data_IF_862245910971
#
_entry.id   IF_862245910971
#
_cell.length_a   1.000
_cell.length_b   1.000
_cell.length_c   1.000
_cell.angle_alpha   90.00
_cell.angle_beta   90.00
_cell.angle_gamma   90.00
#
_symmetry.space_group_name_H-M   'P 1'
#
loop_
_entity.id
_entity.type
_entity.pdbx_description
1 polymer ?
#
# COMPACT_ATOMS: atom_id res chain seq x y z
N UNK A 1 12.35 19.49 -15.35
CA UNK A 1 12.25 18.28 -14.44
C UNK A 1 11.22 18.00 -14.00
N UNK A 2 10.93 16.32 -14.09
CA UNK A 2 9.96 15.65 -13.93
C UNK A 2 9.43 15.40 -12.29
N UNK A 3 7.90 15.94 -12.27
CA UNK A 3 7.40 16.05 -11.10
C UNK A 3 7.17 14.77 -10.62
N UNK A 4 7.39 13.94 -9.77
CA UNK A 4 6.95 12.88 -9.32
C UNK A 4 6.11 12.59 -8.31
N UNK A 5 5.10 11.68 -8.15
CA UNK A 5 4.21 11.34 -7.03
C UNK A 5 4.95 11.30 -5.81
N UNK A 6 4.87 11.91 -4.40
CA UNK A 6 4.75 11.26 -3.41
C UNK A 6 3.28 10.52 -2.47
N UNK A 7 4.21 9.20 -2.59
CA UNK A 7 2.84 8.16 -1.95
C UNK A 7 3.57 8.25 -0.41
N UNK A 8 2.44 8.24 0.76
CA UNK A 8 2.78 7.79 1.80
C UNK A 8 1.84 6.42 2.55
N UNK A 9 2.45 6.02 3.34
CA UNK A 9 1.37 5.14 3.50
C UNK A 9 1.69 5.26 5.42
N UNK A 10 0.88 4.93 6.15
CA UNK A 10 0.35 5.24 7.48
C UNK A 10 -0.24 4.00 8.04
N UNK A 11 0.87 2.59 9.11
CA UNK A 11 -0.15 1.81 9.15
C UNK A 11 -0.43 2.06 11.02
N UNK A 12 -1.60 1.63 11.41
CA UNK A 12 -2.37 1.78 12.76
C UNK A 12 -2.22 0.26 13.44
N UNK A 13 -2.50 0.20 14.33
CA UNK A 13 -2.94 -0.67 14.95
C UNK A 13 -4.75 -0.61 15.15
N UNK A 14 -5.04 -1.71 15.88
CA UNK A 14 -6.70 -1.55 16.44
C UNK A 14 -6.98 -0.57 16.74
N UNK A 15 -6.34 -0.13 17.68
CA UNK A 15 -6.61 0.92 18.81
C UNK A 15 -6.30 2.63 18.26
N UNK A 16 -5.77 2.35 16.84
CA UNK A 16 -5.37 3.67 16.09
C UNK A 16 -3.99 4.41 17.00
N UNK A 17 -3.12 3.22 17.24
CA UNK A 17 -1.78 3.45 17.49
C UNK A 17 -0.83 3.55 16.21
N UNK A 18 -0.16 4.34 15.81
CA UNK A 18 0.71 4.21 14.41
C UNK A 18 1.70 3.62 15.01
N UNK A 19 2.06 2.35 13.99
CA UNK A 19 2.84 1.66 13.69
C UNK A 19 3.97 1.74 12.75
N UNK A 20 3.53 2.73 11.92
CA UNK A 20 4.97 2.53 10.86
C UNK A 20 4.70 3.65 9.87
N UNK A 21 5.20 4.24 9.04
CA UNK A 21 5.01 5.38 7.94
C UNK A 21 6.40 5.54 6.90
N UNK A 22 5.88 5.40 6.25
CA UNK A 22 6.42 5.31 5.09
C UNK A 22 6.15 5.67 3.58
N UNK A 23 7.28 6.10 2.76
CA UNK A 23 7.16 7.02 1.49
C UNK A 23 7.50 5.93 0.38
N UNK A 24 7.09 6.20 -0.92
CA UNK A 24 7.75 5.65 -1.85
C UNK A 24 9.18 5.80 -2.61
N UNK A 25 9.44 5.16 -3.52
CA UNK A 25 11.00 5.52 -3.77
C UNK A 25 11.19 5.06 -5.18
N UNK A 26 12.24 4.85 -5.90
CA UNK A 26 11.86 5.48 -7.42
C UNK A 26 13.24 4.72 -7.71
N UNK A 27 14.28 4.56 -6.58
CA UNK A 27 15.57 3.53 -6.88
C UNK A 27 15.77 2.74 -6.06
N UNK A 28 14.98 2.51 -4.83
CA UNK A 28 15.37 1.15 -3.83
C UNK A 28 14.08 -0.01 -4.59
N UNK A 29 14.74 -0.97 -4.14
CA UNK A 29 13.54 -2.62 -4.34
C UNK A 29 13.85 -3.13 -3.24
N UNK A 30 12.66 -3.78 -3.04
CA UNK A 30 12.96 -5.07 -1.47
C UNK A 30 12.67 -6.39 -2.41
N UNK A 31 13.24 -7.70 -1.30
CA UNK A 31 12.38 -8.78 -2.29
C UNK A 31 10.90 -9.15 -1.93
N UNK A 32 10.60 -8.50 -1.08
CA UNK A 32 9.31 -8.54 -1.12
C UNK A 32 7.75 -7.90 -1.53
N UNK A 33 8.79 -6.77 -2.24
CA UNK A 33 8.06 -5.88 -3.21
C UNK A 33 8.14 -6.38 -4.71
N UNK A 34 9.58 -7.28 -4.76
CA UNK A 34 9.58 -8.09 -6.19
C UNK A 34 8.71 -9.61 -5.44
N UNK A 35 8.36 -10.11 -4.61
CA UNK A 35 7.72 -11.22 -4.07
C UNK A 35 6.14 -10.97 -4.95
N UNK A 36 5.63 -10.22 -4.01
CA UNK A 36 4.14 -9.59 -4.35
C UNK A 36 4.27 -8.97 -5.85
N UNK A 37 5.01 -8.36 -6.40
CA UNK A 37 4.95 -8.26 -8.06
C UNK A 37 5.07 -9.51 -8.42
N UNK A 38 5.04 -10.30 -8.64
CA UNK A 38 5.53 -11.48 -9.07
C UNK A 38 4.29 -12.18 -8.84
N UNK A 39 3.64 -12.31 -7.95
CA UNK A 39 2.22 -13.03 -7.48
C UNK A 39 1.29 -11.90 -8.25
N UNK A 40 1.23 -11.13 -8.23
CA UNK A 40 0.03 -10.10 -8.98
C UNK A 40 0.70 -10.14 -10.55
N UNK A 41 1.17 -10.91 -10.83
CA UNK A 41 1.26 -11.20 -12.36
C UNK A 41 2.32 -9.55 -13.19
N UNK A 42 3.31 -9.24 -12.31
CA UNK A 42 3.50 -7.65 -12.96
C UNK A 42 4.59 -7.32 -12.36
N UNK A 43 6.18 -9.07 -13.09
CA UNK A 43 7.24 -9.09 -11.99
C UNK A 43 7.97 -7.52 -12.30
N UNK A 44 7.77 -7.17 -13.58
CA UNK A 44 8.98 -5.73 -13.51
C UNK A 44 8.48 -4.56 -12.51
N UNK A 45 7.34 -4.27 -11.75
CA UNK A 45 7.24 -3.36 -10.51
C UNK A 45 7.68 -3.81 -9.25
N UNK A 46 9.47 -3.51 -9.85
CA UNK A 46 10.24 -3.89 -9.04
C UNK A 46 10.90 -2.73 -7.97
N UNK A 47 10.53 -1.48 -7.82
CA UNK A 47 11.06 -0.33 -7.03
C UNK A 47 9.91 -0.42 -6.21
N UNK A 48 10.33 -0.27 -4.77
CA UNK A 48 9.39 -0.31 -3.65
C UNK A 48 8.39 0.72 -3.47
N UNK A 49 7.06 0.12 -3.21
CA UNK A 49 5.73 1.18 -2.75
C UNK A 49 6.07 1.69 -1.32
N UNK A 50 5.61 2.31 -1.12
CA UNK A 50 5.24 2.97 0.44
C UNK A 50 4.31 1.75 1.67
N UNK A 51 3.63 1.78 0.71
CA UNK A 51 2.49 0.57 1.38
C UNK A 51 3.28 -0.83 1.73
N UNK A 52 3.91 -1.08 1.04
CA UNK A 52 5.01 -2.42 1.10
C UNK A 52 5.81 -2.14 2.35
N UNK A 53 6.78 -0.81 2.16
CA UNK A 53 7.49 -0.48 2.62
C UNK A 53 7.21 -0.85 4.51
N UNK A 54 5.82 0.35 4.73
CA UNK A 54 5.35 0.77 5.66
C UNK A 54 4.98 -0.75 6.57
N UNK A 55 4.45 -1.63 5.65
CA UNK A 55 4.27 -3.27 6.23
C UNK A 55 5.32 -3.47 6.43
N UNK A 56 6.44 -3.91 5.77
CA UNK A 56 7.95 -4.18 6.29
C UNK A 56 8.06 -3.72 7.73
N UNK A 57 8.11 -2.18 7.58
CA UNK A 57 8.56 -1.66 9.02
C UNK A 57 7.41 -1.41 10.25
N UNK A 58 6.64 -2.04 10.04
CA UNK A 58 5.54 -2.20 10.95
C UNK A 58 5.54 -3.49 11.64
N UNK A 59 5.99 -4.86 10.37
CA UNK A 59 6.54 -6.22 11.13
C UNK A 59 7.93 -6.11 12.04
N UNK A 60 8.50 -5.27 11.80
CA UNK A 60 10.27 -5.04 12.11
C UNK A 60 10.23 -4.30 13.63
N UNK A 61 9.69 -3.47 13.70
CA UNK A 61 9.60 -2.33 14.88
C UNK A 61 8.27 -2.17 16.05
N UNK A 62 7.34 -2.92 15.57
CA UNK A 62 6.45 -3.08 16.49
C UNK A 62 6.16 -4.60 16.49
N UNK A 63 5.32 -4.93 18.00
CA UNK A 63 4.83 -6.48 18.29
C UNK A 63 3.26 -6.00 18.18
N UNK A 64 2.63 -4.82 17.95
CA UNK A 64 1.77 -4.65 17.61
C UNK A 64 0.92 -5.16 16.67
N UNK A 65 -0.66 -6.22 16.01
CA UNK A 65 -0.41 -6.25 14.80
C UNK A 65 -1.32 -4.67 13.79
N UNK A 66 -0.64 -5.08 12.64
CA UNK A 66 -1.17 -4.04 11.89
C UNK A 66 -2.44 -3.91 11.34
N UNK A 67 -3.84 -3.30 11.69
CA UNK A 67 -5.01 -3.53 11.45
C UNK A 67 -5.36 -2.16 10.00
N UNK A 68 -4.90 -0.61 9.71
CA UNK A 68 -5.57 0.04 9.59
C UNK A 68 -4.55 0.59 8.26
N UNK A 69 -4.53 0.60 7.45
CA UNK A 69 -3.42 1.29 6.26
C UNK A 69 -4.20 2.80 5.65
N UNK A 70 -3.37 4.08 5.97
CA UNK A 70 -3.95 4.83 5.31
C UNK A 70 -2.67 5.68 4.22
N UNK A 71 -3.37 5.95 3.04
CA UNK A 71 -2.56 6.17 1.79
C UNK A 71 -2.65 7.29 1.32
N UNK A 72 -1.83 8.26 0.98
CA UNK A 72 -1.83 9.61 0.50
C UNK A 72 -1.18 9.62 -0.91
N UNK A 73 -1.44 10.48 -1.71
CA UNK A 73 -0.97 10.71 -3.12
C UNK A 73 -1.10 12.33 -3.30
N UNK A 74 0.45 12.45 -3.14
CA UNK A 74 -0.04 14.16 -3.45
C UNK A 74 1.44 14.22 -4.61
N UNK A 75 1.01 15.44 -5.81
CA UNK A 75 1.64 15.96 -6.44
C UNK A 75 1.47 17.69 -6.43
N UNK A 76 2.24 18.64 -6.98
CA UNK A 76 2.67 19.83 -6.52
C UNK A 76 0.98 20.08 -5.75
N UNK A 77 1.34 19.48 -4.44
CA UNK A 77 0.36 19.99 -3.45
C UNK A 77 -1.29 20.20 -4.05
N UNK A 78 -1.58 18.80 -4.82
CA UNK A 78 -2.78 18.65 -5.24
C UNK A 78 -3.28 16.69 -4.49
N UNK A 79 -4.16 16.28 -4.46
CA UNK A 79 -4.36 15.10 -3.67
C UNK A 79 -4.82 14.43 -5.02
N UNK A 80 -4.33 12.85 -5.35
CA UNK A 80 -4.25 11.87 -6.45
C UNK A 80 -5.29 10.75 -5.73
N UNK A 81 -5.66 9.92 -6.68
CA UNK A 81 -6.00 8.83 -6.21
C UNK A 81 -4.70 7.76 -5.80
N UNK A 82 -4.67 7.44 -4.06
CA UNK A 82 -3.88 6.46 -3.78
C UNK A 82 -4.34 5.19 -3.90
N UNK A 83 -5.62 4.35 -4.75
CA UNK A 83 -6.07 2.99 -4.52
C UNK A 83 -5.33 2.26 -4.30
N UNK A 84 -4.48 1.86 -3.66
CA UNK A 84 -3.94 0.40 -3.62
C UNK A 84 -3.75 -0.56 -5.06
N UNK A 85 -2.73 -0.49 -5.63
CA UNK A 85 -2.23 -1.56 -6.47
C UNK A 85 -2.59 -3.06 -6.40
N UNK A 86 -3.28 -3.69 -7.24
CA UNK A 86 -2.91 -5.41 -6.99
C UNK A 86 -1.73 -5.88 -6.57
N UNK A 87 -0.46 -5.20 -6.21
CA UNK A 87 0.78 -6.00 -5.43
C UNK A 87 0.04 -5.48 -4.69
N UNK A 88 0.53 -4.10 -3.95
CA UNK A 88 0.13 -4.06 -2.59
C UNK A 88 -1.33 -4.45 -1.75
N UNK A 89 -2.44 -4.69 -2.20
CA UNK A 89 -3.30 -5.39 -1.99
C UNK A 89 -3.27 -6.74 -1.36
N UNK A 90 -2.51 -7.42 -1.87
CA UNK A 90 -1.76 -8.99 -1.74
C UNK A 90 -0.91 -8.61 -0.33
N UNK A 91 -0.17 -8.17 -0.40
CA UNK A 91 0.52 -7.39 0.96
C UNK A 91 0.13 -6.74 1.81
N UNK A 92 -0.77 -6.37 1.51
CA UNK A 92 -1.69 -5.82 2.70
C UNK A 92 -2.50 -7.44 3.24
N UNK A 93 -3.08 -7.55 2.54
CA UNK A 93 -3.21 -8.86 3.17
C UNK A 93 -2.75 -9.92 3.83
N UNK A 94 -1.38 -10.13 3.29
CA UNK A 94 -0.33 -11.04 4.03
C UNK A 94 0.04 -10.74 5.44
N UNK A 95 0.04 -9.42 5.66
CA UNK A 95 0.12 -8.89 7.00
C UNK A 95 -0.93 -8.24 7.97
N UNK A 96 -1.78 -8.92 7.55
CA UNK A 96 -3.32 -8.82 7.93
C UNK A 96 -4.15 -7.44 8.28
N UNK A 97 -3.84 -6.55 7.51
CA UNK A 97 -4.45 -5.43 7.28
C UNK A 97 -6.07 -5.63 6.84
N UNK A 98 -7.20 -4.76 7.62
CA UNK A 98 -8.19 -5.19 7.31
C UNK A 98 -8.73 -3.92 6.52
N UNK A 99 -8.35 -2.64 7.08
CA UNK A 99 -9.33 -1.19 6.45
C UNK A 99 -8.10 -0.89 5.93
N UNK A 100 -8.79 -0.11 4.68
CA UNK A 100 -7.69 0.67 4.13
C UNK A 100 -8.60 1.77 3.61
N UNK A 101 -7.46 3.35 4.01
CA UNK A 101 -8.48 4.83 3.25
C UNK A 101 -7.14 5.17 2.77
N UNK A 102 -7.74 5.77 1.75
CA UNK A 102 -6.68 6.40 1.12
C UNK A 102 -7.36 7.66 0.31
N UNK A 103 -6.33 8.48 -0.13
CA UNK A 103 -6.92 9.63 -0.76
C UNK A 103 -7.70 9.49 -2.05
N UNK A 104 -8.33 10.94 -2.60
CA UNK A 104 -8.90 10.88 -4.12
C UNK A 104 -8.42 12.32 -4.05
N UNK A 105 -9.01 12.62 -5.83
CA UNK A 105 -8.97 13.87 -6.17
C UNK A 105 -9.96 14.67 -5.87
N UNK A 106 -10.76 13.95 -5.12
CA UNK A 106 -12.24 14.90 -4.12
C UNK A 106 -12.47 14.20 -3.18
N UNK A 107 -10.74 14.29 -1.90
CA UNK A 107 -10.90 14.09 -0.95
C UNK A 107 -10.78 12.53 -0.68
N UNK A 108 -10.79 11.83 1.13
CA UNK A 108 -10.18 10.44 1.36
C UNK A 108 -11.49 9.95 1.07
N UNK A 109 -11.00 8.72 1.28
CA UNK A 109 -11.85 7.52 0.82
C UNK A 109 -11.37 6.39 2.40
N UNK A 110 -12.63 6.34 3.32
CA UNK A 110 -12.52 5.88 4.80
C UNK A 110 -13.40 4.55 4.42
N UNK A 111 -12.76 3.55 5.01
CA UNK A 111 -13.20 2.45 5.97
C UNK A 111 -13.33 0.78 4.34
N UNK A 112 -12.93 0.76 3.93
CA UNK A 112 -12.73 0.10 2.62
C UNK A 112 -12.02 -1.01 3.27
N UNK A 113 -12.30 -2.48 2.97
CA UNK A 113 -12.02 -3.60 3.01
C UNK A 113 -11.14 -4.23 2.12
N UNK A 114 -10.15 -4.72 2.36
CA UNK A 114 -9.36 -5.33 1.71
C UNK A 114 -9.65 -6.54 1.21
N UNK A 115 -10.76 -7.36 1.29
CA UNK A 115 -11.41 -8.01 0.25
C UNK A 115 -12.19 -7.50 -0.69
N UNK A 116 -12.66 -6.48 -0.65
CA UNK A 116 -13.32 -5.42 -1.52
C UNK A 116 -12.52 -5.24 -2.85
N UNK A 117 -11.01 -5.23 -2.31
CA UNK A 117 -10.08 -4.54 -3.90
C UNK A 117 -9.60 -6.35 -4.09
N UNK A 118 -9.46 -7.13 -3.74
CA UNK A 118 -9.35 -8.40 -3.65
C UNK A 118 -10.56 -9.00 -4.70
N UNK A 119 -11.29 -8.71 -4.66
CA UNK A 119 -12.92 -9.28 -5.73
C UNK A 119 -12.74 -8.02 -6.45
N UNK A 120 -12.49 -6.93 -6.93
CA UNK A 120 -12.46 -6.12 -7.81
C UNK A 120 -10.84 -6.37 -8.62
N UNK A 121 -9.52 -7.45 -8.31
CA UNK A 121 -8.48 -7.51 -8.74
C UNK A 121 -8.52 -9.41 -9.16
N UNK A 122 -9.66 -9.83 -8.88
CA UNK A 122 -9.50 -10.72 -9.01
C UNK A 122 -9.03 -11.73 -10.64
N UNK A 123 -9.41 -10.97 -11.20
CA UNK A 123 -9.26 -11.44 -13.22
C UNK A 123 -7.74 -11.57 -13.22
N UNK A 124 -7.11 -10.48 -12.57
CA UNK A 124 -5.65 -9.77 -12.52
C UNK A 124 -4.79 -10.87 -11.72
N UNK A 125 -5.27 -11.65 -10.49
CA UNK A 125 -5.22 -12.38 -10.32
C UNK A 125 -4.43 -13.80 -10.70
N UNK A 126 -5.71 -13.84 -11.38
CA UNK A 126 -5.80 -15.34 -12.56
C UNK A 126 -5.07 -15.40 -13.46
N UNK A 127 -4.74 -14.30 -13.95
CA UNK A 127 -4.34 -14.13 -14.97
C UNK A 127 -2.93 -15.00 -15.07
N UNK A 128 -2.25 -15.32 -15.10
CA UNK A 128 -1.18 -16.31 -14.80
C UNK A 128 -0.65 -16.58 -16.28
#
# INVERSE_FOLDING_TARGET
>A
MKTRYNVRAIINDKQGHCLSLASNSYTKSHPLQAHFAKLAGQPNKIYLHAEILALIRSSLYSNNKPYEINISRIKDNKDYSAKPCPICVLAMEAFGIKIVNYTTNKGWVYGKKVEEFKDEYRSIYAND
#
